data_IF_142668195523
#
_entry.id   IF_142668195523
#
_cell.length_a   1.000
_cell.length_b   1.000
_cell.length_c   1.000
_cell.angle_alpha   90.00
_cell.angle_beta   90.00
_cell.angle_gamma   90.00
#
_symmetry.space_group_name_H-M   'P 1'
#
loop_
_entity.id
_entity.type
_entity.pdbx_description
1 polymer ?
#
# COMPACT_ATOMS: atom_id res chain seq x y z
N UNK A 1 23.60 -7.24 37.40
CA UNK A 1 23.05 -6.23 36.84
C UNK A 1 22.56 -6.77 35.24
N UNK A 2 21.61 -6.80 35.14
CA UNK A 2 21.51 -7.21 33.61
C UNK A 2 21.29 -5.70 32.65
N UNK A 3 22.48 -6.19 31.61
CA UNK A 3 22.45 -5.51 31.05
C UNK A 3 21.46 -5.45 29.30
N UNK A 4 20.61 -4.90 29.40
CA UNK A 4 19.70 -4.72 28.10
C UNK A 4 20.06 -4.12 26.99
N UNK A 5 21.12 -4.90 26.15
CA UNK A 5 21.92 -4.99 24.96
C UNK A 5 20.84 -3.50 23.91
N UNK A 6 20.85 -2.18 23.40
CA UNK A 6 20.39 -0.97 23.24
C UNK A 6 20.50 -2.27 21.54
N UNK A 7 19.76 -2.72 20.59
CA UNK A 7 19.31 -3.01 19.91
C UNK A 7 19.50 -1.55 18.78
N UNK A 8 20.94 -1.23 18.17
CA UNK A 8 21.45 -0.29 17.06
C UNK A 8 20.93 -0.56 16.15
N UNK A 9 19.46 -0.57 15.37
CA UNK A 9 19.26 0.04 14.12
C UNK A 9 17.90 0.53 14.49
N UNK A 10 17.95 1.83 13.03
CA UNK A 10 16.65 2.72 13.41
C UNK A 10 15.67 2.31 13.23
N UNK A 11 13.97 2.15 13.90
CA UNK A 11 12.93 0.92 13.56
C UNK A 11 12.21 1.69 12.03
N UNK A 12 12.44 0.48 11.34
CA UNK A 12 11.70 0.24 10.30
C UNK A 12 10.52 1.64 9.86
N UNK A 13 10.88 1.93 9.19
CA UNK A 13 10.24 3.43 9.08
C UNK A 13 10.48 4.64 9.53
N UNK A 14 10.63 5.84 8.43
CA UNK A 14 11.39 7.09 8.18
C UNK A 14 11.33 7.79 9.85
N UNK A 15 10.88 7.36 10.74
CA UNK A 15 10.99 8.27 11.85
C UNK A 15 9.86 9.52 11.99
N UNK A 16 8.90 9.23 10.71
CA UNK A 16 8.13 10.32 10.51
C UNK A 16 6.96 9.70 11.27
N UNK A 17 6.13 10.33 12.47
CA UNK A 17 4.98 9.70 12.59
C UNK A 17 4.03 11.16 11.77
N UNK A 18 3.16 10.08 11.34
CA UNK A 18 2.08 10.52 10.18
C UNK A 18 0.75 10.16 11.09
N UNK A 19 0.80 9.75 12.49
CA UNK A 19 -0.04 9.38 13.12
C UNK A 19 -2.26 10.57 13.44
N UNK A 20 -1.31 11.69 13.20
CA UNK A 20 -2.80 12.66 12.65
C UNK A 20 -3.26 12.31 11.56
N UNK A 21 -1.92 12.30 10.19
CA UNK A 21 -2.50 12.15 9.21
C UNK A 21 -3.19 10.83 8.27
N UNK A 22 -2.76 9.62 8.65
CA UNK A 22 -3.54 8.95 9.00
C UNK A 22 -4.89 9.07 9.41
N UNK A 23 -5.35 9.24 10.40
CA UNK A 23 -6.66 9.83 11.41
C UNK A 23 -7.66 10.61 11.00
N UNK A 24 -6.87 11.56 9.90
CA UNK A 24 -7.70 12.34 8.85
C UNK A 24 -8.17 12.17 7.48
N UNK A 25 -6.52 10.56 6.81
CA UNK A 25 -7.58 9.84 5.99
C UNK A 25 -8.07 8.85 6.11
N UNK A 26 -8.20 8.21 7.33
CA UNK A 26 -9.21 7.73 7.96
C UNK A 26 -10.77 7.85 8.11
N UNK A 27 -11.15 9.33 8.72
CA UNK A 27 -12.28 9.68 8.82
C UNK A 27 -12.67 10.16 7.60
N UNK A 28 -11.78 10.76 6.23
CA UNK A 28 -12.17 11.32 5.33
C UNK A 28 -12.62 10.10 4.59
N UNK A 29 -12.07 8.97 4.47
CA UNK A 29 -11.77 7.40 3.99
C UNK A 29 -13.58 6.44 4.21
N UNK A 30 -13.86 7.04 5.63
CA UNK A 30 -15.00 6.49 6.02
C UNK A 30 -16.39 7.50 5.82
N UNK A 31 -16.04 8.45 5.44
CA UNK A 31 -17.03 9.38 4.62
C UNK A 31 -17.23 8.66 2.92
N UNK A 32 -16.38 8.49 2.78
CA UNK A 32 -16.29 8.00 1.21
C UNK A 32 -15.81 6.52 1.14
N UNK A 33 -16.09 5.53 1.36
CA UNK A 33 -15.45 4.07 1.21
C UNK A 33 -15.13 3.50 0.18
N UNK A 34 -16.08 3.53 -1.05
CA UNK A 34 -15.68 3.75 -2.29
C UNK A 34 -14.39 3.58 -3.09
N UNK A 35 -13.98 5.45 -2.33
CA UNK A 35 -12.68 6.11 -3.09
C UNK A 35 -11.43 5.04 -2.22
N UNK A 36 -10.22 4.80 -3.42
CA UNK A 36 -9.05 4.11 -3.37
C UNK A 36 -8.62 5.15 -2.03
N UNK A 37 -7.88 4.22 -1.06
CA UNK A 37 -6.74 5.14 -0.66
C UNK A 37 -5.87 6.21 -1.08
N UNK A 38 -5.51 6.03 -2.20
CA UNK A 38 -4.81 7.39 -3.20
C UNK A 38 -4.90 8.50 -3.40
N UNK A 39 -6.63 8.07 -4.02
CA UNK A 39 -7.23 9.38 -4.22
C UNK A 39 -7.68 9.91 -2.94
N UNK A 40 -8.13 9.38 -1.80
CA UNK A 40 -8.18 10.44 -0.82
C UNK A 40 -7.03 10.85 0.04
N UNK A 41 -5.45 10.12 -0.32
CA UNK A 41 -4.49 11.40 -0.16
C UNK A 41 -4.31 12.60 -0.48
N UNK A 42 -4.65 12.09 -2.41
CA UNK A 42 -4.51 13.12 -3.04
C UNK A 42 -5.84 14.38 -2.73
N UNK A 43 -7.01 14.24 -2.45
CA UNK A 43 -7.90 15.10 -2.07
C UNK A 43 -7.83 16.10 -1.07
N UNK A 44 -7.10 15.38 0.18
CA UNK A 44 -6.20 15.91 1.12
C UNK A 44 -5.60 16.96 0.82
N UNK A 45 -4.93 16.95 -0.15
CA UNK A 45 -3.79 17.80 -0.86
C UNK A 45 -2.30 17.73 -0.74
N UNK A 46 -2.41 16.95 -0.72
CA UNK A 46 -1.04 15.95 -0.28
C UNK A 46 -0.36 15.53 -2.13
N UNK A 47 0.78 16.26 -2.72
CA UNK A 47 1.07 16.15 -3.97
C UNK A 47 2.11 15.56 -4.26
N UNK A 48 3.19 15.26 -2.89
CA UNK A 48 4.51 14.61 -3.13
C UNK A 48 4.14 13.31 -3.33
N UNK A 49 4.76 12.33 -4.32
CA UNK A 49 4.26 10.90 -4.61
C UNK A 49 5.22 10.28 -3.54
N UNK A 50 6.38 10.46 -2.80
CA UNK A 50 6.81 9.76 -1.51
C UNK A 50 6.10 9.67 -0.68
N UNK A 51 5.48 11.29 -0.19
CA UNK A 51 4.62 11.00 0.76
C UNK A 51 3.38 10.48 0.83
N UNK A 52 2.55 10.48 -1.00
CA UNK A 52 1.90 9.34 -1.02
C UNK A 52 1.63 7.85 -0.84
N UNK A 53 3.09 7.04 -1.25
CA UNK A 53 3.45 6.17 -1.23
C UNK A 53 3.57 5.79 0.39
N UNK A 54 4.27 6.38 1.51
CA UNK A 54 4.32 6.15 2.38
C UNK A 54 2.96 5.89 3.11
N UNK A 55 2.01 6.67 3.10
CA UNK A 55 0.95 6.93 4.05
C UNK A 55 -0.27 6.00 3.66
N UNK A 56 0.13 5.75 2.16
CA UNK A 56 -0.62 4.74 1.80
C UNK A 56 -0.42 3.18 2.33
N UNK A 57 0.80 3.17 2.17
CA UNK A 57 1.58 1.74 2.91
C UNK A 57 1.44 1.95 4.11
N UNK A 58 1.56 2.80 4.89
CA UNK A 58 0.86 2.86 6.15
C UNK A 58 -0.44 2.67 6.92
N UNK A 59 -1.28 3.33 5.66
CA UNK A 59 -2.88 2.91 6.36
C UNK A 59 -3.43 1.50 5.89
N UNK A 60 -2.60 1.04 4.79
CA UNK A 60 -3.23 -0.41 4.01
C UNK A 60 -2.13 -1.13 5.18
N UNK A 61 -1.29 -1.37 5.90
CA UNK A 61 -0.66 -1.70 7.21
C UNK A 61 -1.37 -2.03 8.30
N UNK A 62 -2.09 -0.60 8.36
CA UNK A 62 -2.99 -0.68 9.73
C UNK A 62 -4.69 -1.07 9.99
N UNK A 63 -5.14 -1.25 9.01
CA UNK A 63 -6.27 -1.54 7.93
C UNK A 63 -5.92 -3.48 8.47
N UNK A 64 -7.06 -3.42 9.38
CA UNK A 64 -7.26 -5.03 9.31
C UNK A 64 -7.25 -5.54 8.19
N UNK A 65 -6.81 -6.58 7.33
CA UNK A 65 -6.86 -7.39 6.63
C UNK A 65 -8.15 -8.44 6.49
N UNK A 66 -9.28 -7.93 6.04
CA UNK A 66 -10.28 -8.15 5.77
C UNK A 66 -10.65 -8.48 4.61
N UNK A 67 -10.67 -9.81 4.24
CA UNK A 67 -10.80 -10.28 2.97
C UNK A 67 -10.23 -10.15 1.39
N UNK A 68 -8.90 -10.13 1.30
CA UNK A 68 -8.42 -10.20 0.16
C UNK A 68 -8.55 -11.91 -0.48
N UNK A 69 -9.34 -12.55 -0.53
CA UNK A 69 -9.26 -13.64 -1.30
C UNK A 69 -7.88 -13.47 -2.94
N UNK A 70 -7.28 -14.31 -2.91
CA UNK A 70 -6.54 -14.05 -4.71
C UNK A 70 -5.83 -13.07 -4.78
N UNK A 71 -4.69 -12.99 -4.35
CA UNK A 71 -3.62 -12.07 -5.48
C UNK A 71 -3.45 -13.42 -6.38
N UNK A 72 -4.15 -13.31 -7.58
CA UNK A 72 -3.51 -13.76 -8.75
C UNK A 72 -2.52 -12.42 -9.08
N UNK A 73 -1.30 -12.79 -9.45
CA UNK A 73 -0.33 -11.79 -9.75
C UNK A 73 -0.80 -11.53 -11.34
N UNK A 74 -1.16 -9.99 -11.70
CA UNK A 74 -1.75 -9.66 -12.70
C UNK A 74 -0.30 -9.33 -14.04
N UNK A 75 0.34 -10.34 -14.10
CA UNK A 75 1.26 -10.25 -14.70
C UNK A 75 0.83 -11.64 -15.63
N UNK A 76 -0.28 -12.65 -16.07
CA UNK A 76 -0.15 -13.10 -17.22
C UNK A 76 -0.17 -12.29 -18.41
N UNK A 77 1.05 -12.30 -18.54
CA UNK A 77 1.78 -11.48 -20.15
C UNK A 77 0.33 -12.54 -21.14
N UNK A 78 -0.13 -12.22 -22.05
CA UNK A 78 -0.80 -12.83 -23.13
C UNK A 78 0.18 -12.90 -23.87
N UNK A 79 0.86 -14.46 -24.17
CA UNK A 79 1.34 -15.19 -24.73
C UNK A 79 0.42 -15.89 -25.80
N UNK A 80 -0.47 -15.12 -27.05
CA UNK A 80 -0.68 -15.60 -28.13
C UNK A 80 -0.05 -17.17 -28.47
N UNK A 81 -0.74 -18.35 -28.79
CA UNK A 81 -0.29 -19.22 -29.66
C UNK A 81 -0.21 -19.12 -31.00
N UNK A 82 0.76 -18.63 -31.60
CA UNK A 82 0.46 -18.43 -33.06
C UNK A 82 0.85 -19.73 -33.70
N UNK A 83 -0.62 -20.68 -33.85
CA UNK A 83 -0.96 -21.43 -34.97
C UNK A 83 0.14 -21.76 -35.47
N UNK A 84 0.39 -23.52 -35.61
CA UNK A 84 0.97 -24.76 -36.32
C UNK A 84 0.09 -24.42 -37.68
N UNK A 85 0.74 -24.54 -39.15
CA UNK A 85 0.40 -24.90 -39.85
C UNK A 85 1.34 -25.78 -40.41
N UNK A 86 0.73 -27.02 -40.46
CA UNK A 86 1.34 -28.19 -41.25
C UNK A 86 1.03 -27.75 -42.84
N UNK A 87 1.63 -29.08 -43.25
CA UNK A 87 1.19 -28.95 -45.33
C UNK A 87 2.41 -28.61 -46.02
N UNK A 88 3.40 -28.70 -46.88
CA UNK A 88 3.03 -30.54 -47.65
C UNK A 88 4.74 -30.48 -47.88
#
# INVERSE_FOLDING_TARGET
>A
MSETKRRRGRPRGTGIDDSLRLLEIRRFHESHPHLKPTTVIKALGYRDQSTIRRLRDKYCRSMPRAAEPSRLPAHRRFVTPLRSHSAH
#
